data_IF_396713496324
#
_entry.id   IF_396713496324
#
_cell.length_a   1.000
_cell.length_b   1.000
_cell.length_c   1.000
_cell.angle_alpha   90.00
_cell.angle_beta   90.00
_cell.angle_gamma   90.00
#
_symmetry.space_group_name_H-M   'P 1'
#
loop_
_entity.id
_entity.type
_entity.pdbx_description
1 polymer ?
#
# COMPACT_ATOMS: atom_id res chain seq x y z
N UNK A 1 3.42 3.74 -21.95
CA UNK A 1 1.99 3.12 -22.14
C UNK A 1 0.73 3.31 -22.34
N UNK A 2 -0.17 2.65 -22.74
CA UNK A 2 -1.68 3.37 -22.67
C UNK A 2 -2.49 2.23 -22.15
N UNK A 3 -3.22 2.50 -20.70
CA UNK A 3 -3.77 1.70 -20.22
C UNK A 3 -5.56 2.20 -20.53
N UNK A 4 -5.88 1.29 -20.81
CA UNK A 4 -7.28 1.84 -21.43
C UNK A 4 -8.85 1.42 -20.03
N UNK A 5 -9.09 2.85 -19.75
CA UNK A 5 -10.06 2.70 -18.63
C UNK A 5 -11.46 2.89 -19.45
N UNK A 6 -11.93 2.10 -18.44
CA UNK A 6 -14.05 1.55 -19.06
C UNK A 6 -14.60 3.47 -18.71
N UNK A 7 -14.95 3.71 -19.78
CA UNK A 7 -16.23 5.13 -19.71
C UNK A 7 -16.59 5.38 -18.40
N UNK A 8 -17.27 6.31 -17.47
CA UNK A 8 -17.13 7.79 -18.42
C UNK A 8 -16.04 8.64 -18.20
N UNK A 9 -14.49 7.97 -17.91
CA UNK A 9 -13.69 9.33 -16.80
C UNK A 9 -12.39 8.87 -17.88
N UNK A 10 -12.44 9.96 -18.91
CA UNK A 10 -11.18 10.25 -20.06
C UNK A 10 -10.47 9.16 -20.38
N UNK A 11 -9.76 9.67 -21.29
CA UNK A 11 -8.79 8.81 -21.93
C UNK A 11 -7.60 9.59 -21.70
N UNK A 12 -7.24 9.49 -20.41
CA UNK A 12 -6.03 9.62 -19.39
C UNK A 12 -4.90 8.70 -19.81
N UNK A 13 -3.83 9.34 -20.29
CA UNK A 13 -3.03 8.20 -20.59
C UNK A 13 -2.15 8.15 -19.40
N UNK A 14 -1.72 6.77 -18.57
CA UNK A 14 -1.37 6.50 -17.18
C UNK A 14 0.30 6.37 -17.77
N UNK A 15 1.08 7.37 -17.28
CA UNK A 15 2.83 6.46 -17.73
C UNK A 15 3.24 5.38 -16.57
N UNK A 16 4.07 4.82 -17.26
CA UNK A 16 4.32 3.46 -16.04
C UNK A 16 5.05 4.25 -14.78
N UNK A 17 6.06 5.56 -15.18
CA UNK A 17 6.70 5.98 -13.79
C UNK A 17 5.21 6.24 -12.52
N UNK A 18 4.38 6.79 -13.33
CA UNK A 18 2.87 7.37 -12.14
C UNK A 18 2.36 6.29 -11.35
N UNK A 19 2.63 4.98 -11.91
CA UNK A 19 1.97 3.88 -11.26
C UNK A 19 2.57 3.30 -9.84
N UNK A 20 1.93 3.72 -8.81
CA UNK A 20 1.62 3.60 -7.90
C UNK A 20 1.93 2.39 -7.62
N UNK A 21 0.72 1.70 -7.28
CA UNK A 21 -0.24 0.03 -7.14
C UNK A 21 -1.32 0.14 -8.23
N UNK A 22 -0.67 -1.42 -8.04
CA UNK A 22 -2.48 -1.81 -9.19
C UNK A 22 -2.49 -3.46 -8.52
N UNK A 23 -3.90 -3.58 -8.59
CA UNK A 23 -4.54 -4.91 -7.70
C UNK A 23 -5.77 -5.58 -8.95
N UNK A 24 -6.05 -6.39 -8.84
CA UNK A 24 -7.67 -6.48 -8.82
C UNK A 24 -8.90 -5.85 -8.75
N UNK A 25 -9.66 -5.26 -9.45
CA UNK A 25 -11.20 -4.27 -8.70
C UNK A 25 -11.92 -5.85 -8.25
N UNK A 26 -12.25 -4.89 -6.95
CA UNK A 26 -13.37 -5.90 -6.03
C UNK A 26 -14.57 -5.19 -6.48
N UNK A 27 -15.97 -5.80 -7.00
CA UNK A 27 -17.39 -6.00 -7.81
C UNK A 27 -17.69 -6.79 -6.51
N UNK A 28 -19.11 -6.34 -6.12
CA UNK A 28 -19.56 -5.18 -6.59
C UNK A 28 -19.22 -3.68 -5.87
N UNK A 29 -18.35 -4.22 -5.21
CA UNK A 29 -17.79 -3.02 -3.72
C UNK A 29 -17.12 -2.06 -4.74
N UNK A 30 -16.09 -1.50 -5.49
CA UNK A 30 -15.82 -0.50 -6.33
C UNK A 30 -16.14 -0.46 -7.39
N UNK A 31 -16.98 -1.25 -8.24
CA UNK A 31 -17.86 -1.02 -9.04
C UNK A 31 -18.90 -1.76 -9.78
N UNK A 32 -20.00 -1.21 -10.18
CA UNK A 32 -20.89 -2.58 -10.46
C UNK A 32 -20.42 -3.44 -10.78
N UNK A 33 -21.25 -4.85 -11.24
CA UNK A 33 -21.11 -6.67 -11.61
C UNK A 33 -20.54 -6.17 -13.12
N UNK A 34 -21.55 -5.20 -13.91
CA UNK A 34 -21.50 -5.10 -15.14
C UNK A 34 -20.49 -4.60 -15.76
N UNK A 35 -19.84 -4.04 -15.01
CA UNK A 35 -18.68 -3.08 -15.30
C UNK A 35 -17.39 -4.18 -15.73
N UNK A 36 -16.88 -3.46 -17.09
CA UNK A 36 -16.13 -4.09 -17.59
C UNK A 36 -14.42 -4.07 -17.17
N UNK A 37 -14.42 -3.52 -16.18
CA UNK A 37 -12.85 -3.20 -15.10
C UNK A 37 -12.22 -4.38 -14.92
N UNK A 38 -11.39 -4.48 -14.94
CA UNK A 38 -10.09 -5.77 -14.39
C UNK A 38 -9.26 -5.33 -13.52
N UNK A 39 -9.10 -3.91 -13.60
CA UNK A 39 -7.48 -3.87 -12.06
C UNK A 39 -8.34 -2.42 -12.04
N UNK A 40 -7.46 -2.00 -10.63
CA UNK A 40 -7.89 -0.93 -10.33
C UNK A 40 -6.05 -0.23 -10.12
N UNK A 41 -5.83 0.78 -10.68
CA UNK A 41 -4.78 1.40 -10.63
C UNK A 41 -4.53 2.53 -9.44
N UNK A 42 -3.66 2.78 -8.96
CA UNK A 42 -3.19 4.25 -7.90
C UNK A 42 -2.28 4.44 -8.89
N UNK A 43 -2.28 5.78 -8.89
CA UNK A 43 -1.58 6.97 -9.30
C UNK A 43 -1.32 7.93 -8.66
N UNK A 44 0.24 8.77 -8.92
CA UNK A 44 0.43 9.94 -7.83
C UNK A 44 -0.56 10.68 -7.95
N UNK A 45 -1.49 10.98 -8.78
CA UNK A 45 -2.78 11.99 -8.81
C UNK A 45 -4.01 11.25 -8.29
N UNK A 46 -4.53 10.37 -8.91
CA UNK A 46 -5.25 9.63 -8.95
C UNK A 46 -5.73 8.21 -8.65
N UNK A 47 -6.92 8.05 -7.92
CA UNK A 47 -7.25 6.29 -8.76
C UNK A 47 -7.99 5.97 -9.74
N UNK A 48 -7.86 5.11 -10.80
CA UNK A 48 -8.58 4.90 -11.71
C UNK A 48 -8.81 3.17 -11.96
N UNK A 49 -10.03 2.72 -12.80
CA UNK A 49 -10.03 1.18 -12.89
C UNK A 49 -9.74 1.08 -14.42
N UNK A 50 -9.20 0.02 -14.96
CA UNK A 50 -8.97 0.05 -16.32
C UNK A 50 -9.33 -1.58 -16.75
N UNK A 51 -9.33 -2.07 -17.89
CA UNK A 51 -9.71 -3.24 -18.81
C UNK A 51 -8.60 -3.77 -18.69
N UNK A 52 -7.59 -3.76 -18.62
CA UNK A 52 -6.26 -4.42 -18.56
C UNK A 52 -6.45 -5.12 -17.09
N UNK A 53 -5.75 -6.27 -17.18
CA UNK A 53 -5.66 -7.13 -15.78
C UNK A 53 -4.71 -7.01 -14.99
N UNK A 54 -4.33 -7.25 -13.73
CA UNK A 54 -3.37 -6.39 -12.96
C UNK A 54 -1.53 -6.88 -13.85
N UNK A 55 -1.72 -8.11 -14.35
CA UNK A 55 -0.51 -8.48 -14.76
C UNK A 55 0.13 -8.11 -16.16
N UNK A 56 -1.03 -7.62 -16.57
CA UNK A 56 -1.01 -6.77 -17.99
C UNK A 56 -0.29 -5.43 -17.74
N UNK A 57 -1.25 -4.56 -16.57
CA UNK A 57 -0.23 -3.14 -16.28
C UNK A 57 0.77 -3.14 -15.88
N UNK A 58 1.47 -4.47 -14.99
CA UNK A 58 3.04 -4.93 -14.48
C UNK A 58 3.75 -4.92 -15.55
N UNK A 59 3.10 -5.88 -16.63
CA UNK A 59 4.43 -6.61 -17.63
C UNK A 59 4.46 -4.71 -18.60
N UNK A 60 3.61 -4.02 -18.68
CA UNK A 60 3.54 -2.72 -19.28
C UNK A 60 4.06 -1.58 -18.51
N UNK A 61 3.83 -1.53 -17.05
CA UNK A 61 5.09 -0.93 -16.13
C UNK A 61 6.27 -1.46 -16.30
N UNK A 62 6.41 -2.91 -16.04
CA UNK A 62 8.00 -2.97 -15.49
C UNK A 62 9.05 -3.18 -17.39
N UNK A 63 8.34 -2.63 -18.46
CA UNK A 63 9.03 -2.53 -19.79
C UNK A 63 9.60 -1.20 -19.49
N UNK A 64 8.90 -0.32 -18.98
CA UNK A 64 9.39 1.59 -19.09
C UNK A 64 9.83 1.59 -18.14
N UNK A 65 9.93 0.95 -16.84
CA UNK A 65 10.30 1.48 -15.10
C UNK A 65 11.84 1.12 -15.39
N UNK A 66 12.81 2.26 -14.51
CA UNK A 66 14.07 1.76 -14.09
C UNK A 66 14.15 0.15 -13.10
N UNK A 67 12.92 0.29 -12.10
CA UNK A 67 12.72 -0.54 -11.47
C UNK A 67 11.04 -1.53 -11.72
N UNK A 68 11.21 -2.46 -11.46
CA UNK A 68 10.19 -3.32 -11.97
C UNK A 68 9.15 -3.55 -10.51
N UNK A 69 7.61 -3.05 -10.50
CA UNK A 69 6.65 -3.37 -9.58
C UNK A 69 7.47 -4.96 -8.47
N UNK A 70 7.04 -4.57 -6.86
CA UNK A 70 7.13 -5.46 -6.05
C UNK A 70 6.03 -6.30 -6.26
N UNK A 71 5.97 -7.37 -5.78
CA UNK A 71 4.57 -8.20 -5.78
C UNK A 71 4.54 -8.29 -4.14
N UNK A 72 3.44 -8.26 -3.62
CA UNK A 72 2.49 -8.76 -2.26
C UNK A 72 1.41 -9.56 -3.23
N UNK A 73 0.85 -10.14 -1.73
CA UNK A 73 -0.63 -10.82 -1.95
C UNK A 73 -2.00 -10.35 -0.84
N UNK A 74 -2.96 -9.93 -1.49
CA UNK A 74 -4.22 -9.78 -0.81
C UNK A 74 -4.71 -10.86 -0.19
N UNK A 75 -5.33 -10.49 0.90
CA UNK A 75 -6.38 -11.50 1.78
C UNK A 75 -6.74 -13.14 0.90
N UNK A 76 -7.45 -12.61 0.02
CA UNK A 76 -8.24 -13.17 -1.38
C UNK A 76 -6.59 -13.93 -2.27
N UNK A 77 -5.36 -13.94 -1.96
CA UNK A 77 -4.60 -14.46 -2.47
C UNK A 77 -4.15 -13.98 -4.00
N UNK A 78 -4.68 -12.70 -4.34
CA UNK A 78 -4.68 -11.72 -5.25
C UNK A 78 -3.76 -11.16 -5.33
N UNK A 79 -2.79 -11.11 -6.61
CA UNK A 79 -0.94 -10.33 -6.84
C UNK A 79 -1.64 -8.90 -6.59
N UNK A 80 -0.74 -8.27 -5.95
CA UNK A 80 -1.03 -6.72 -5.28
C UNK A 80 0.24 -6.56 -6.14
N UNK A 81 0.68 -5.72 -7.34
CA UNK A 81 1.85 -4.75 -7.77
C UNK A 81 2.25 -3.62 -6.93
N UNK A 82 3.16 -2.97 -6.81
CA UNK A 82 3.50 -1.67 -6.20
C UNK A 82 4.63 -1.11 -6.59
N UNK A 83 5.10 0.29 -6.64
CA UNK A 83 6.21 0.87 -6.68
C UNK A 83 7.43 0.54 -4.78
N UNK A 84 8.13 -0.37 -4.92
CA UNK A 84 8.36 -0.45 -4.06
C UNK A 84 9.54 0.19 -3.62
N UNK A 85 10.14 1.02 -4.39
CA UNK A 85 10.92 2.24 -4.01
C UNK A 85 10.83 3.46 -3.05
N UNK A 86 8.75 3.42 -3.61
CA UNK A 86 8.16 4.34 -3.06
C UNK A 86 7.36 3.83 -1.66
N UNK A 87 7.50 2.63 -0.98
CA UNK A 87 6.78 1.83 -0.34
C UNK A 87 7.35 1.81 1.08
N UNK A 88 6.96 1.95 1.82
CA UNK A 88 7.18 1.52 3.39
C UNK A 88 6.42 0.65 4.17
N UNK A 89 6.97 -0.01 5.50
CA UNK A 89 7.09 -1.08 5.76
C UNK A 89 7.97 -2.01 6.15
N UNK A 90 7.35 -3.08 7.03
CA UNK A 90 5.88 -3.62 7.72
C UNK A 90 5.78 -2.47 8.05
N UNK A 91 4.78 -2.42 8.55
CA UNK A 91 3.63 -1.94 9.44
C UNK A 91 3.21 -2.85 10.76
N UNK A 92 3.27 -2.43 12.05
CA UNK A 92 2.46 -3.06 12.82
C UNK A 92 0.96 -3.06 12.69
N UNK A 93 0.48 -4.23 12.91
CA UNK A 93 -0.63 -4.72 12.67
C UNK A 93 -1.09 -5.08 14.40
N UNK A 94 -2.91 -5.31 14.69
CA UNK A 94 -3.36 -5.65 15.67
C UNK A 94 -3.46 -6.95 15.81
N UNK A 95 -3.91 -7.40 16.84
CA UNK A 95 -4.30 -9.03 17.06
C UNK A 95 -5.48 -9.13 16.57
N UNK A 96 -6.60 -8.34 16.22
CA UNK A 96 -7.85 -8.34 15.59
C UNK A 96 -7.61 -8.61 14.31
N UNK A 97 -6.86 -7.35 13.30
CA UNK A 97 -6.28 -7.89 12.25
C UNK A 97 -5.96 -9.12 11.26
N UNK A 98 -5.28 -9.67 12.21
CA UNK A 98 -4.56 -10.72 12.29
C UNK A 98 -5.65 -12.08 12.71
N UNK A 99 -5.90 -11.94 13.66
CA UNK A 99 -7.04 -12.94 13.67
C UNK A 99 -8.53 -13.34 13.05
N UNK A 100 -9.12 -11.87 13.20
CA UNK A 100 -10.49 -11.52 12.65
C UNK A 100 -10.29 -11.51 10.81
N UNK A 101 -9.76 -10.74 10.61
CA UNK A 101 -9.39 -9.79 9.15
C UNK A 101 -8.43 -11.10 8.46
N UNK A 102 -7.54 -11.63 9.03
CA UNK A 102 -6.66 -12.39 8.23
C UNK A 102 -5.71 -11.92 7.62
N UNK A 103 -5.20 -11.05 7.91
CA UNK A 103 -4.21 -9.96 7.46
C UNK A 103 -3.04 -10.39 8.12
N UNK A 104 -1.88 -10.22 7.90
CA UNK A 104 0.00 -10.71 8.71
C UNK A 104 0.40 -9.60 8.90
N UNK A 105 0.50 -8.86 7.52
CA UNK A 105 0.99 -7.18 8.16
C UNK A 105 0.36 -6.15 7.06
N UNK A 106 1.04 -5.09 6.88
CA UNK A 106 0.42 -4.01 6.23
C UNK A 106 2.03 -3.01 5.61
N UNK A 107 1.56 -2.48 4.31
CA UNK A 107 2.96 -1.49 3.87
C UNK A 107 1.89 -0.07 3.86
N UNK A 108 3.07 0.95 3.61
CA UNK A 108 2.11 2.24 3.01
C UNK A 108 2.76 2.37 2.28
N UNK A 109 2.15 3.03 1.01
CA UNK A 109 2.62 3.56 -0.45
C UNK A 109 1.54 4.79 -0.67
N UNK A 110 2.31 5.96 -0.87
CA UNK A 110 2.13 7.22 -0.58
C UNK A 110 1.11 7.53 0.26
N UNK A 111 0.02 7.95 0.51
CA UNK A 111 -0.87 8.05 1.91
C UNK A 111 -1.68 6.70 2.02
N UNK A 112 -1.36 5.65 1.80
CA UNK A 112 -2.69 4.86 1.86
C UNK A 112 -2.00 3.51 2.59
N UNK A 113 -2.19 3.19 3.49
CA UNK A 113 -2.18 1.70 4.16
C UNK A 113 -2.43 0.54 3.14
N UNK A 114 -2.32 -0.31 2.47
CA UNK A 114 -2.73 -1.57 2.32
C UNK A 114 -2.37 -3.02 3.09
N UNK A 115 -3.05 -3.54 3.82
CA UNK A 115 -3.13 -4.82 4.29
C UNK A 115 -2.51 -5.83 3.32
N UNK A 116 -1.86 -6.61 3.95
CA UNK A 116 -1.34 -7.97 2.88
C UNK A 116 -1.43 -8.95 3.78
N UNK A 117 -1.62 -10.34 3.43
CA UNK A 117 -1.57 -11.65 3.84
C UNK A 117 0.21 -11.71 4.37
N UNK A 118 1.20 -11.57 3.26
CA UNK A 118 2.31 -11.40 3.90
C UNK A 118 2.65 -11.36 5.38
N UNK A 119 3.60 -11.93 5.45
CA UNK A 119 4.09 -11.38 7.09
C UNK A 119 4.64 -10.63 6.92
N UNK A 120 5.25 -9.93 8.19
CA UNK A 120 6.22 -8.52 8.32
C UNK A 120 7.60 -9.00 7.64
N UNK A 121 7.96 -10.24 7.72
CA UNK A 121 9.09 -10.02 7.45
C UNK A 121 9.55 -10.26 6.34
N UNK A 122 8.43 -10.92 5.41
CA UNK A 122 7.97 -11.14 3.37
C UNK A 122 7.99 -10.05 2.85
N UNK A 123 7.27 -8.79 4.03
CA UNK A 123 7.22 -7.09 3.36
C UNK A 123 8.24 -6.43 3.94
N UNK A 124 9.29 -6.88 4.73
CA UNK A 124 10.63 -6.22 4.75
C UNK A 124 11.06 -6.70 3.86
N UNK A 125 11.30 -7.98 3.50
CA UNK A 125 12.37 -8.21 2.37
C UNK A 125 12.30 -7.64 0.83
N UNK A 126 11.08 -7.51 0.36
CA UNK A 126 10.30 -7.04 -0.55
C UNK A 126 11.08 -5.84 -0.68
N UNK A 127 10.08 -4.95 0.42
CA UNK A 127 10.94 -3.44 0.63
C UNK A 127 12.29 -3.32 0.21
N UNK A 128 12.62 -4.02 0.86
CA UNK A 128 14.24 -3.67 1.09
C UNK A 128 15.00 -3.96 -0.45
N UNK A 129 14.61 -4.91 -0.97
CA UNK A 129 15.03 -5.54 -2.26
C UNK A 129 14.55 -4.63 -3.40
N UNK A 130 13.60 -3.80 -3.26
CA UNK A 130 13.27 -2.37 -4.12
C UNK A 130 13.88 -1.27 -3.64
N UNK A 131 14.40 -1.25 -2.80
CA UNK A 131 15.11 -0.19 -2.03
C UNK A 131 14.23 1.01 -1.17
N UNK A 132 13.06 0.24 -0.90
CA UNK A 132 12.02 1.05 0.21
C UNK A 132 12.56 1.68 1.15
N UNK A 133 11.59 2.18 1.72
CA UNK A 133 11.64 2.84 3.20
C UNK A 133 11.48 1.72 4.32
N UNK A 134 12.31 0.80 4.52
CA UNK A 134 11.97 -0.52 5.63
C UNK A 134 12.09 0.20 7.30
N UNK A 135 10.99 -0.71 8.06
CA UNK A 135 10.84 -0.47 9.17
C UNK A 135 10.63 -1.37 10.36
N UNK A 136 11.04 -1.48 11.41
CA UNK A 136 11.94 -2.97 12.43
C UNK A 136 10.10 -3.74 11.95
N UNK A 137 10.28 -5.37 12.22
CA UNK A 137 9.48 -6.45 12.38
C UNK A 137 8.94 -5.77 13.38
N UNK A 138 7.79 -5.69 14.05
CA UNK A 138 7.64 -5.74 15.13
C UNK A 138 6.15 -7.03 15.42
N UNK A 139 5.66 -7.30 16.70
CA UNK A 139 4.79 -8.34 16.73
C UNK A 139 3.65 -7.74 16.43
N UNK A 140 2.56 -8.55 16.59
CA UNK A 140 1.02 -7.72 16.17
C UNK A 140 1.20 -7.04 17.61
N UNK A 141 -0.03 -6.03 17.73
CA UNK A 141 -0.39 -4.77 18.71
C UNK A 141 -0.96 -5.45 19.03
N UNK A 142 -1.52 -5.70 20.41
CA UNK A 142 -2.40 -5.87 21.59
C UNK A 142 -3.59 -5.06 21.03
N UNK A 143 -4.73 -5.80 20.70
CA UNK A 143 -6.28 -5.07 20.78
C UNK A 143 -6.38 -4.58 22.18
N UNK A 144 -6.35 -3.67 22.38
CA UNK A 144 -7.23 -2.80 23.57
C UNK A 144 -8.86 -2.37 23.15
N UNK A 145 -9.48 -3.90 23.39
CA UNK A 145 -10.44 -3.99 23.84
C UNK A 145 -10.97 -2.62 24.95
N UNK A 146 -11.99 -1.55 24.71
CA UNK A 146 -12.10 -0.43 25.44
C UNK A 146 -13.05 -0.76 26.10
N UNK A 147 -13.35 -1.50 27.22
CA UNK A 147 -13.94 -1.82 27.93
C UNK A 147 -14.14 -0.89 29.63
N UNK A 148 -14.58 -0.20 29.46
CA UNK A 148 -14.07 1.01 30.29
C UNK A 148 -14.54 2.55 30.04
N UNK A 149 -15.23 3.25 30.58
CA UNK A 149 -14.85 4.52 30.35
C UNK A 149 -13.64 4.92 31.40
N UNK A 150 -13.48 6.09 31.66
CA UNK A 150 -12.29 7.60 31.72
C UNK A 150 -11.49 8.41 31.48
N UNK A 151 -11.63 9.64 31.45
CA UNK A 151 -11.11 10.36 31.20
C UNK A 151 -10.86 11.06 29.77
N UNK A 152 -11.24 12.52 29.60
CA UNK A 152 -10.73 13.22 28.78
C UNK A 152 -9.75 13.62 28.78
N UNK A 153 -8.61 13.18 28.45
CA UNK A 153 -7.14 13.39 28.76
C UNK A 153 -7.05 14.28 26.56
N UNK A 154 -6.62 15.25 26.81
CA UNK A 154 -5.81 16.22 25.87
C UNK A 154 -5.01 15.53 25.22
N UNK A 155 -5.15 15.12 23.54
CA UNK A 155 -4.38 15.04 22.69
C UNK A 155 -2.92 16.33 22.99
N UNK A 156 -1.83 15.52 23.62
CA UNK A 156 -0.79 16.16 23.31
C UNK A 156 0.22 15.93 22.08
N UNK A 157 -0.23 17.11 21.46
CA UNK A 157 0.42 17.58 19.87
C UNK A 157 2.53 17.27 19.88
N UNK A 158 2.92 16.85 21.19
CA UNK A 158 4.60 17.11 20.99
C UNK A 158 5.04 15.79 21.03
N UNK A 159 4.81 15.17 20.20
CA UNK A 159 5.73 13.72 19.94
C UNK A 159 6.25 14.43 18.69
N UNK A 160 7.59 14.94 18.59
CA UNK A 160 8.34 15.19 17.68
C UNK A 160 9.30 13.26 17.18
N UNK A 161 8.66 13.24 16.35
CA UNK A 161 9.19 12.27 15.78
C UNK A 161 10.75 11.78 14.94
N UNK A 162 11.35 13.00 14.95
CA UNK A 162 12.71 13.32 14.26
C UNK A 162 13.29 13.74 15.80
N UNK A 163 14.65 13.35 16.03
CA UNK A 163 15.99 14.20 16.67
C UNK A 163 16.20 15.10 15.57
N UNK A 164 15.88 16.88 16.00
CA UNK A 164 16.94 17.30 15.38
C UNK A 164 18.46 17.60 15.18
N UNK A 165 18.84 17.50 13.92
CA UNK A 165 20.26 17.56 13.23
C UNK A 165 20.78 18.35 13.71
N UNK A 166 20.99 19.18 14.84
CA UNK A 166 22.45 20.16 15.12
C UNK A 166 22.87 19.78 16.75
N UNK A 167 23.75 18.62 16.17
CA UNK A 167 25.04 18.64 17.06
C UNK A 167 25.95 19.42 16.88
N UNK A 168 25.76 21.36 16.84
CA UNK A 168 27.04 22.07 17.07
C UNK A 168 28.00 21.35 18.11
N UNK A 169 29.56 20.94 18.49
CA UNK A 169 30.59 21.12 19.31
C UNK A 169 30.85 22.06 19.96
N UNK A 170 31.06 21.74 21.60
CA UNK A 170 31.35 22.78 21.95
C UNK A 170 32.59 23.36 21.66
N UNK A 171 32.89 24.86 22.14
CA UNK A 171 33.85 25.38 22.76
C UNK A 171 33.29 26.44 23.80
#
# INVERSE_FOLDING_TARGET
>A
MKVHCPPPQSEKTITAIEILYVRNVLKPTEVENTSPANSMVLTLADKTYCLQTPAEVKDLADAERPKPLSLLSSKNHWPIFFDGERASGPLQITENEVNISGYNSAFLIGKKKIPVINTAQEVFDVIQAAGGQTRPVLPPAKSISWAGRVDDGEWDETIELFPSADATPKI
#
